data_IF_293707410577
#
_entry.id   IF_293707410577
#
_cell.length_a   1.000
_cell.length_b   1.000
_cell.length_c   1.000
_cell.angle_alpha   90.00
_cell.angle_beta   90.00
_cell.angle_gamma   90.00
#
_symmetry.space_group_name_H-M   'P 1'
#
loop_
_entity.id
_entity.type
_entity.pdbx_description
1 polymer ?
#
# COMPACT_ATOMS: atom_id res chain seq x y z
N UNK A 1 -62.41 -5.16 41.14
CA UNK A 1 -61.61 -5.29 39.79
C UNK A 1 -60.39 -4.32 39.77
N UNK A 2 -59.16 -5.28 39.83
CA UNK A 2 -57.87 -4.70 40.01
C UNK A 2 -57.50 -4.72 38.23
N UNK A 3 -57.37 -4.20 37.35
CA UNK A 3 -56.39 -4.27 36.05
C UNK A 3 -55.06 -3.96 36.25
N UNK A 4 -53.98 -5.38 35.67
CA UNK A 4 -52.55 -5.20 35.69
C UNK A 4 -52.37 -5.08 34.18
N UNK A 5 -51.79 -3.46 34.30
CA UNK A 5 -51.49 -3.77 32.53
C UNK A 5 -49.56 -4.19 32.82
N UNK A 6 -49.53 -5.21 31.96
CA UNK A 6 -48.29 -5.58 31.94
C UNK A 6 -47.41 -4.94 30.34
N UNK A 7 -46.62 -4.12 31.07
CA UNK A 7 -45.80 -3.39 30.08
C UNK A 7 -44.60 -4.29 29.31
N UNK A 8 -44.54 -4.55 28.48
CA UNK A 8 -43.87 -5.18 27.31
C UNK A 8 -42.52 -4.41 26.91
N UNK A 9 -41.69 -4.77 27.37
CA UNK A 9 -40.56 -4.01 26.90
C UNK A 9 -40.07 -4.54 25.90
N UNK A 10 -39.70 -3.76 24.72
CA UNK A 10 -38.92 -4.35 23.56
C UNK A 10 -37.71 -4.42 23.40
N UNK A 11 -36.80 -5.20 23.76
CA UNK A 11 -35.51 -4.71 23.90
C UNK A 11 -35.32 -5.16 22.16
N UNK A 12 -34.73 -3.31 21.85
CA UNK A 12 -33.85 -3.51 20.60
C UNK A 12 -32.49 -4.00 20.59
N UNK A 13 -32.14 -5.45 19.99
CA UNK A 13 -31.14 -5.83 19.96
C UNK A 13 -30.17 -4.77 18.70
N UNK A 14 -29.23 -4.00 19.16
CA UNK A 14 -28.23 -3.40 18.24
C UNK A 14 -26.96 -4.66 18.13
N UNK A 15 -27.24 -5.00 16.75
CA UNK A 15 -26.02 -6.06 16.25
C UNK A 15 -25.07 -4.78 15.92
N UNK A 16 -24.11 -5.11 16.07
CA UNK A 16 -22.86 -4.64 15.92
C UNK A 16 -22.19 -4.54 14.63
N UNK A 17 -22.76 -3.42 13.43
CA UNK A 17 -22.12 -3.26 12.48
C UNK A 17 -20.82 -3.98 12.00
N UNK A 18 -20.16 -5.01 11.57
CA UNK A 18 -18.73 -4.46 11.36
C UNK A 18 -18.75 -4.38 10.05
N UNK A 19 -18.11 -3.23 9.87
CA UNK A 19 -18.31 -2.72 8.63
C UNK A 19 -17.02 -3.09 7.83
N UNK A 20 -17.08 -4.10 7.09
CA UNK A 20 -15.78 -4.57 6.28
C UNK A 20 -15.15 -3.68 5.68
N UNK A 21 -14.14 -3.64 5.49
CA UNK A 21 -13.14 -2.84 4.58
C UNK A 21 -14.04 -2.80 3.36
N UNK A 22 -14.00 -1.76 2.32
CA UNK A 22 -14.14 -1.64 1.23
C UNK A 22 -13.59 -2.59 0.14
N UNK A 23 -14.33 -3.87 -0.33
CA UNK A 23 -13.93 -4.40 -1.23
C UNK A 23 -13.38 -3.77 -2.28
N UNK A 24 -12.50 -4.02 -3.10
CA UNK A 24 -11.64 -3.38 -4.71
C UNK A 24 -12.79 -4.16 -5.76
N UNK A 25 -12.92 -3.39 -6.90
CA UNK A 25 -13.23 -4.02 -8.43
C UNK A 25 -12.09 -4.93 -8.12
N UNK A 26 -12.72 -6.49 -9.28
CA UNK A 26 -12.31 -7.29 -9.65
C UNK A 26 -10.46 -7.08 -10.53
N UNK A 27 -10.69 -5.71 -11.49
CA UNK A 27 -9.80 -5.20 -12.00
C UNK A 27 -10.32 -3.57 -11.89
N UNK A 28 -8.78 -2.88 -11.26
CA UNK A 28 -9.02 -1.59 -11.74
C UNK A 28 -7.67 -0.78 -11.92
N UNK A 29 -7.17 0.43 -11.87
CA UNK A 29 -6.26 1.35 -12.19
C UNK A 29 -6.05 2.09 -11.35
N UNK A 30 -4.35 2.21 -10.84
CA UNK A 30 -4.53 3.58 -10.43
C UNK A 30 -3.24 4.28 -11.35
N UNK A 31 -3.60 5.78 -11.40
CA UNK A 31 -2.10 6.62 -11.91
C UNK A 31 -1.76 7.37 -10.68
N UNK A 32 -0.40 6.76 -10.64
CA UNK A 32 0.33 7.97 -9.98
C UNK A 32 1.16 8.82 -10.83
N UNK A 33 1.29 10.08 -10.50
CA UNK A 33 1.87 11.36 -11.05
C UNK A 33 3.41 11.48 -9.98
N UNK A 34 4.24 11.55 -10.31
CA UNK A 34 5.65 11.39 -9.75
C UNK A 34 6.30 12.83 -10.52
N UNK A 35 7.28 12.87 -9.23
CA UNK A 35 8.38 13.84 -9.80
C UNK A 35 8.79 13.58 -10.95
N UNK A 36 8.93 12.50 -11.36
CA UNK A 36 9.70 11.76 -12.84
C UNK A 36 8.95 11.91 -13.90
N UNK A 37 7.06 11.97 -13.98
CA UNK A 37 6.96 11.92 -14.65
C UNK A 37 5.65 10.72 -13.63
N UNK A 38 4.37 10.19 -15.19
CA UNK A 38 3.37 9.06 -14.60
C UNK A 38 3.52 8.12 -14.80
N UNK A 39 3.10 6.96 -14.32
CA UNK A 39 2.84 5.39 -14.59
C UNK A 39 1.77 5.15 -14.08
N UNK A 40 1.26 3.90 -14.45
CA UNK A 40 0.08 3.61 -14.49
C UNK A 40 -0.29 2.05 -14.28
N UNK A 41 -0.24 1.49 -12.68
CA UNK A 41 -0.60 0.50 -12.01
C UNK A 41 -2.23 -0.32 -12.35
N UNK A 42 -2.13 -1.56 -13.51
CA UNK A 42 -3.46 -2.77 -13.42
C UNK A 42 -3.09 -3.64 -11.88
N UNK A 43 -4.53 -3.35 -11.17
CA UNK A 43 -4.29 -4.21 -9.97
C UNK A 43 -5.36 -5.38 -10.23
N UNK A 44 -4.89 -6.24 -10.32
CA UNK A 44 -5.91 -7.44 -10.52
C UNK A 44 -6.27 -8.17 -8.73
N UNK A 45 -7.39 -8.19 -8.74
CA UNK A 45 -7.92 -8.80 -7.12
C UNK A 45 -7.96 -10.29 -7.02
N UNK A 46 -8.22 -10.50 -7.37
CA UNK A 46 -7.35 -12.41 -7.96
C UNK A 46 -6.58 -13.07 -7.41
N UNK A 47 -5.52 -12.43 -7.77
CA UNK A 47 -3.91 -12.03 -7.64
C UNK A 47 -3.68 -12.29 -6.25
N UNK A 48 -4.09 -11.27 -5.55
CA UNK A 48 -3.84 -11.20 -4.45
C UNK A 48 -4.62 -10.24 -3.31
N UNK A 49 -5.85 -10.91 -2.99
CA UNK A 49 -7.48 -10.40 -2.74
C UNK A 49 -6.83 -9.26 -1.59
N UNK A 50 -6.30 -9.57 -0.34
CA UNK A 50 -6.19 -9.05 0.79
C UNK A 50 -5.34 -7.72 0.61
N UNK A 51 -4.01 -7.98 -0.63
CA UNK A 51 -3.32 -6.78 -1.21
C UNK A 51 -4.04 -5.64 -1.72
N UNK A 52 -4.85 -6.73 -2.78
CA UNK A 52 -5.74 -5.36 -3.60
C UNK A 52 -6.62 -4.43 -2.73
N UNK A 53 -7.23 -5.30 -1.85
CA UNK A 53 -8.62 -4.35 -1.23
C UNK A 53 -7.68 -3.57 -0.34
N UNK A 54 -6.69 -3.76 0.28
CA UNK A 54 -5.73 -2.55 1.07
C UNK A 54 -5.09 -2.07 0.21
N UNK A 55 -4.41 -2.16 -0.82
CA UNK A 55 -4.17 -0.99 -1.62
C UNK A 55 -5.19 0.04 -2.53
N UNK A 56 -6.29 -0.24 -2.47
CA UNK A 56 -7.48 0.67 -3.22
C UNK A 56 -7.76 1.09 -2.00
N UNK A 57 -8.33 1.01 -0.10
CA UNK A 57 -8.38 1.76 0.45
C UNK A 57 -7.42 2.77 0.58
N UNK A 58 -6.01 2.20 0.66
CA UNK A 58 -4.78 3.02 0.88
C UNK A 58 -5.12 4.98 -0.22
N UNK A 59 -5.18 4.28 -1.52
CA UNK A 59 -5.31 4.45 -2.54
C UNK A 59 -6.51 6.19 -2.74
N UNK A 60 -7.99 5.43 -1.66
CA UNK A 60 -9.34 6.26 -1.93
C UNK A 60 -8.52 7.58 -0.84
N UNK A 61 -8.28 7.11 0.10
CA UNK A 61 -7.66 7.78 1.14
C UNK A 61 -6.55 8.70 0.87
N UNK A 62 -5.99 8.75 0.14
CA UNK A 62 -4.60 9.46 -0.62
C UNK A 62 -3.65 9.28 0.49
N UNK A 63 -3.30 8.18 0.85
CA UNK A 63 -2.46 7.59 1.55
C UNK A 63 -0.85 8.14 1.32
N UNK A 64 -0.94 8.19 -0.08
CA UNK A 64 0.69 7.65 -1.03
C UNK A 64 0.91 9.09 -1.39
N UNK A 65 -0.15 10.38 -1.31
CA UNK A 65 0.08 11.31 -1.60
C UNK A 65 1.63 12.33 -1.12
N UNK A 66 2.43 12.99 -1.47
CA UNK A 66 3.64 13.60 -1.36
C UNK A 66 4.71 12.09 -0.45
N UNK A 67 4.39 10.64 -0.69
CA UNK A 67 5.11 9.75 -0.70
C UNK A 67 6.40 9.41 -1.17
N UNK A 68 7.68 9.49 -0.24
CA UNK A 68 8.67 9.16 -1.05
C UNK A 68 9.19 8.19 -1.77
N UNK A 69 9.64 7.33 -2.67
CA UNK A 69 10.66 6.55 -3.08
C UNK A 69 12.05 6.15 -1.54
N UNK A 70 11.63 5.61 -0.94
CA UNK A 70 12.56 5.56 0.29
C UNK A 70 14.07 5.00 0.04
N UNK A 71 13.55 3.97 -0.69
CA UNK A 71 14.77 2.69 -1.20
C UNK A 71 14.05 2.23 -2.66
N UNK A 72 15.18 2.44 -3.40
CA UNK A 72 15.59 2.31 -4.90
C UNK A 72 16.91 1.43 -5.21
N UNK A 73 16.89 0.51 -5.42
CA UNK A 73 17.95 -0.56 -5.36
C UNK A 73 17.69 -0.79 -6.86
N UNK A 74 18.60 -0.41 -7.73
CA UNK A 74 18.78 -0.25 -9.22
C UNK A 74 18.43 -2.53 -9.33
N UNK A 75 17.79 -2.71 -10.52
CA UNK A 75 17.73 -4.04 -10.76
C UNK A 75 17.28 -5.29 -9.99
N UNK A 76 16.87 -4.70 -9.25
CA UNK A 76 15.89 -5.40 -7.85
C UNK A 76 14.37 -4.50 -7.58
N UNK A 77 14.51 -3.74 -6.79
CA UNK A 77 12.90 -3.14 -6.64
C UNK A 77 13.10 -1.76 -5.87
N UNK A 78 11.76 -0.97 -6.26
CA UNK A 78 11.50 0.42 -5.99
C UNK A 78 10.58 0.67 -4.71
N UNK A 79 10.87 0.75 -3.31
CA UNK A 79 9.73 0.73 -2.03
C UNK A 79 9.77 1.96 -1.73
N UNK A 80 8.36 2.31 -1.92
CA UNK A 80 7.89 3.51 -0.30
C UNK A 80 6.24 2.78 -0.12
N UNK A 81 6.01 4.00 0.83
CA UNK A 81 4.31 3.32 1.76
C UNK A 81 4.57 3.57 2.90
N UNK A 82 5.54 4.61 3.44
CA UNK A 82 5.55 5.24 5.02
C UNK A 82 4.93 6.59 4.39
N UNK A 83 3.69 7.02 4.77
CA UNK A 83 3.06 8.35 5.02
C UNK A 83 3.89 9.96 5.30
N UNK A 84 3.65 10.49 4.91
CA UNK A 84 4.59 12.20 5.07
C UNK A 84 4.20 12.42 6.29
N UNK A 85 3.49 12.01 6.75
CA UNK A 85 2.70 12.73 8.18
C UNK A 85 2.82 11.06 9.33
N UNK A 86 3.88 11.49 10.78
CA UNK A 86 3.81 10.22 11.22
C UNK A 86 2.93 10.18 12.09
N UNK A 87 1.61 11.05 12.32
CA UNK A 87 0.97 10.54 12.85
C UNK A 87 -0.41 10.03 11.96
N UNK A 88 -0.63 10.28 10.62
CA UNK A 88 -1.03 9.38 10.16
C UNK A 88 -0.73 8.12 9.60
N UNK A 89 1.00 8.13 9.63
CA UNK A 89 1.23 6.52 9.79
C UNK A 89 1.30 5.59 10.86
N UNK A 90 1.09 6.59 12.50
CA UNK A 90 0.80 5.54 13.43
C UNK A 90 -0.68 5.02 13.12
N UNK A 91 -1.60 5.59 13.17
CA UNK A 91 -2.70 4.96 12.64
C UNK A 91 -2.47 3.89 11.56
N UNK A 92 -1.76 3.20 10.67
CA UNK A 92 -1.99 2.51 9.93
C UNK A 92 -0.72 1.47 10.39
N UNK A 93 0.43 1.67 11.26
CA UNK A 93 1.39 0.67 11.85
C UNK A 93 0.96 -0.49 12.08
N UNK A 94 -0.36 -0.61 13.05
CA UNK A 94 -0.85 -1.38 13.77
C UNK A 94 -1.99 -2.39 12.89
N UNK A 95 -2.12 -1.84 11.79
CA UNK A 95 -3.59 -2.19 10.51
C UNK A 95 -2.58 -3.03 9.77
N UNK A 96 -2.44 -4.59 10.67
CA UNK A 96 -1.74 -5.39 9.76
C UNK A 96 -3.28 -6.33 8.74
N UNK A 97 -2.88 -7.16 7.22
CA UNK A 97 -3.51 -7.97 6.62
C UNK A 97 -3.02 -8.89 6.74
N UNK A 98 -3.70 -10.30 6.40
CA UNK A 98 -3.24 -11.51 5.81
C UNK A 98 -2.67 -11.86 5.18
N UNK A 99 -1.49 -12.61 5.15
CA UNK A 99 -0.79 -13.07 3.62
C UNK A 99 -1.73 -13.41 2.62
N UNK A 100 -1.79 -13.42 1.60
CA UNK A 100 -2.06 -13.95 0.47
C UNK A 100 -1.43 -14.87 -0.32
N UNK A 101 -1.91 -15.90 -0.96
CA UNK A 101 -1.40 -16.86 -1.67
C UNK A 101 0.09 -16.28 -2.57
N UNK A 102 0.94 -16.84 -2.92
CA UNK A 102 1.65 -16.50 -4.36
C UNK A 102 1.13 -17.00 -5.18
N UNK A 103 0.33 -16.46 -6.20
CA UNK A 103 -0.13 -17.10 -7.83
C UNK A 103 0.37 -16.63 -8.79
N UNK A 104 0.80 -15.19 -8.65
CA UNK A 104 1.77 -14.31 -9.81
C UNK A 104 3.30 -14.85 -9.02
N UNK A 105 4.55 -14.71 -10.11
CA UNK A 105 6.02 -14.36 -9.69
C UNK A 105 5.94 -12.99 -10.15
N UNK A 106 7.24 -12.65 -9.09
CA UNK A 106 7.54 -11.26 -9.25
C UNK A 106 8.79 -11.20 -10.24
N UNK A 107 8.13 -10.64 -11.12
CA UNK A 107 8.95 -10.15 -12.29
C UNK A 107 8.75 -9.31 -12.63
N UNK A 108 9.65 -8.44 -13.85
CA UNK A 108 9.57 -6.98 -13.28
C UNK A 108 8.49 -5.96 -13.69
N UNK A 109 7.94 -5.26 -13.38
CA UNK A 109 7.28 -4.53 -13.32
C UNK A 109 6.01 -4.66 -12.09
N UNK A 110 6.02 -6.05 -11.98
CA UNK A 110 4.76 -6.57 -10.62
C UNK A 110 5.16 -5.56 -9.30
N UNK A 111 3.75 -5.28 -8.41
CA UNK A 111 3.81 -4.78 -7.68
C UNK A 111 3.18 -5.79 -6.23
N UNK A 112 3.79 -5.20 -5.37
CA UNK A 112 3.96 -6.39 -3.88
C UNK A 112 4.02 -5.57 -2.63
N UNK A 113 3.22 -5.85 -1.88
CA UNK A 113 3.02 -5.12 -0.15
C UNK A 113 4.78 -6.04 0.38
N UNK A 114 5.27 -4.67 0.77
CA UNK A 114 6.83 -5.38 1.94
C UNK A 114 6.01 -6.08 3.05
N UNK A 115 6.83 -6.63 3.74
CA UNK A 115 6.68 -7.46 4.60
C UNK A 115 7.70 -7.43 5.88
N UNK A 116 7.39 -7.82 7.10
CA UNK A 116 8.32 -8.15 7.92
C UNK A 116 8.03 -9.41 8.54
N UNK A 117 7.88 -10.48 8.25
CA UNK A 117 7.11 -11.65 8.26
C UNK A 117 6.00 -11.95 7.96
N UNK A 118 5.41 -12.97 8.24
CA UNK A 118 4.06 -13.53 8.25
C UNK A 118 2.70 -12.45 8.91
N UNK A 119 1.59 -12.28 7.76
CA UNK A 119 0.67 -11.32 8.21
C UNK A 119 0.93 -10.38 8.70
N UNK A 120 2.38 -9.59 8.46
CA UNK A 120 2.67 -8.09 8.66
C UNK A 120 2.56 -7.23 8.05
N UNK A 121 1.96 -7.26 6.77
CA UNK A 121 1.75 -6.19 5.31
C UNK A 121 0.96 -5.51 5.99
N UNK A 122 1.37 -3.74 5.94
CA UNK A 122 0.42 -2.93 6.57
C UNK A 122 -0.30 -1.73 5.33
N UNK A 123 0.95 -1.11 4.74
CA UNK A 123 1.12 0.47 4.07
C UNK A 123 2.17 0.40 3.08
N UNK A 124 3.68 -0.29 3.08
CA UNK A 124 4.65 -0.59 2.30
C UNK A 124 4.47 -1.13 1.06
N UNK A 125 4.45 -0.97 -0.14
CA UNK A 125 5.02 -1.29 -1.45
C UNK A 125 6.20 -1.60 -2.22
N UNK A 126 6.49 -2.45 -2.89
CA UNK A 126 7.59 -2.10 -4.25
C UNK A 126 6.80 -2.83 -5.39
N UNK A 127 8.15 -2.57 -6.19
CA UNK A 127 7.85 -2.29 -7.80
C UNK A 127 9.09 -2.90 -7.83
N UNK A 128 8.78 -4.55 -8.81
CA UNK A 128 10.53 -5.28 -9.10
C UNK A 128 10.83 -4.58 -10.11
N UNK A 129 11.81 -3.77 -10.14
CA UNK A 129 12.65 -3.74 -11.35
C UNK A 129 13.59 -4.57 -12.34
N UNK A 130 13.81 -5.75 -11.93
CA UNK A 130 13.62 -7.45 -12.83
C UNK A 130 13.07 -8.05 -12.11
N UNK A 131 13.14 -9.03 -12.68
CA UNK A 131 12.72 -10.87 -12.47
C UNK A 131 13.01 -11.42 -10.91
N UNK A 132 12.97 -11.12 -10.00
CA UNK A 132 12.68 -11.59 -8.68
C UNK A 132 12.66 -12.79 -7.95
N UNK A 133 12.74 -14.33 -8.88
CA UNK A 133 11.64 -15.26 -8.80
C UNK A 133 11.97 -15.48 -6.90
N UNK A 134 12.82 -15.23 -6.89
CA UNK A 134 12.99 -15.95 -5.48
C UNK A 134 12.78 -15.52 -4.12
N UNK A 135 11.48 -14.34 -4.41
CA UNK A 135 10.22 -13.60 -3.58
C UNK A 135 9.25 -14.57 -3.25
N UNK A 136 9.05 -14.88 -4.43
CA UNK A 136 8.00 -16.02 -4.71
C UNK A 136 7.72 -17.03 -3.49
N UNK A 137 9.18 -17.71 -3.55
CA UNK A 137 9.25 -18.76 -2.13
C UNK A 137 9.45 -17.79 -0.43
N UNK A 138 9.82 -16.49 -0.43
CA UNK A 138 9.15 -15.90 0.39
C UNK A 138 8.22 -15.45 0.74
N UNK A 139 6.96 -15.45 -0.01
CA UNK A 139 5.54 -15.05 -0.01
C UNK A 139 5.18 -13.69 -0.21
N UNK A 140 6.19 -13.24 -0.90
CA UNK A 140 5.82 -12.11 -1.67
C UNK A 140 4.91 -11.87 -2.74
N UNK A 141 3.26 -12.18 -2.66
CA UNK A 141 2.29 -12.10 -3.28
C UNK A 141 2.10 -10.79 -4.29
N UNK A 142 2.63 -10.36 -5.59
CA UNK A 142 2.08 -9.71 -6.69
C UNK A 142 0.45 -9.73 -6.63
N UNK A 143 -0.02 -8.41 -6.59
CA UNK A 143 -1.44 -7.72 -6.86
C UNK A 143 -2.04 -7.51 -7.83
N UNK A 144 -0.39 -6.75 -8.69
CA UNK A 144 -0.88 -5.65 -10.13
C UNK A 144 0.50 -5.54 -10.90
N UNK A 145 0.56 -4.70 -11.56
CA UNK A 145 1.57 -4.19 -12.43
C UNK A 145 1.60 -3.15 -13.40
N UNK A 146 2.94 -2.99 -13.52
CA UNK A 146 2.51 -1.23 -14.19
C UNK A 146 2.55 -1.96 -16.01
N UNK A 147 1.30 -0.85 -16.04
CA UNK A 147 1.24 -1.22 -17.59
C UNK A 147 1.44 0.06 -18.78
N UNK A 148 1.75 1.00 -18.02
CA UNK A 148 2.17 1.93 -18.45
C UNK A 148 3.39 3.01 -17.55
N UNK A 149 4.72 3.29 -18.25
CA UNK A 149 5.54 4.17 -17.65
C UNK A 149 6.25 3.70 -16.47
N UNK A 150 6.82 2.26 -16.81
CA UNK A 150 7.50 1.12 -16.24
C UNK A 150 9.35 2.04 -16.39
N UNK A 151 9.61 2.85 -17.98
CA UNK A 151 10.68 3.53 -17.57
C UNK A 151 11.00 4.71 -16.65
N UNK A 152 9.60 5.28 -16.53
CA UNK A 152 9.64 6.58 -15.45
C UNK A 152 10.02 5.64 -14.15
N UNK A 153 9.81 4.86 -14.10
CA UNK A 153 9.92 3.68 -12.20
C UNK A 153 11.17 3.60 -12.41
N UNK A 154 12.10 3.02 -13.56
CA UNK A 154 13.24 2.98 -13.57
C UNK A 154 14.35 3.94 -13.57
N UNK A 155 13.52 5.41 -13.54
CA UNK A 155 14.18 6.45 -14.06
C UNK A 155 14.45 7.32 -12.46
N UNK A 156 13.83 6.55 -10.96
CA UNK A 156 13.79 7.10 -10.09
C UNK A 156 15.47 7.53 -9.75
N UNK A 157 15.43 8.10 -8.50
CA UNK A 157 16.84 8.53 -8.16
C UNK A 157 17.36 7.71 -6.65
N UNK A 158 18.25 6.88 -7.56
CA UNK A 158 19.02 5.59 -6.78
C UNK A 158 20.24 6.04 -6.17
N UNK A 159 20.32 6.96 -6.12
CA UNK A 159 21.58 7.45 -5.44
C UNK A 159 21.80 7.20 -3.73
N UNK A 160 21.08 7.56 -3.28
CA UNK A 160 20.55 7.12 -1.67
C UNK A 160 20.39 5.11 -1.71
N UNK A 161 19.95 4.24 -2.70
CA UNK A 161 19.96 3.54 -2.46
C UNK A 161 19.03 2.58 -1.27
N UNK A 162 19.42 2.54 -0.47
CA UNK A 162 19.11 1.51 0.87
C UNK A 162 18.90 3.00 2.29
N UNK A 163 19.78 3.25 2.03
CA UNK A 163 20.05 4.07 3.41
C UNK A 163 19.22 4.90 4.43
N UNK A 164 18.03 5.00 3.72
CA UNK A 164 16.89 6.34 4.55
C UNK A 164 16.42 5.45 5.51
N UNK A 165 16.52 5.24 7.01
CA UNK A 165 17.01 4.72 7.78
C UNK A 165 14.86 4.72 8.34
N UNK A 166 13.86 3.33 7.95
CA UNK A 166 12.58 3.52 7.95
C UNK A 166 12.02 4.06 9.44
N UNK A 167 12.65 3.55 10.11
CA UNK A 167 12.36 3.78 12.05
C UNK A 167 12.24 5.72 11.81
N UNK A 168 13.32 6.57 11.07
CA UNK A 168 13.31 7.57 11.60
C UNK A 168 12.39 8.01 10.71
N UNK A 169 11.64 7.19 9.40
CA UNK A 169 10.63 8.01 8.36
C UNK A 169 9.35 7.48 9.14
N UNK A 170 9.42 6.66 9.19
CA UNK A 170 7.92 6.23 10.74
C UNK A 170 7.72 7.66 11.99
N UNK A 171 9.07 7.94 12.42
CA UNK A 171 8.98 8.56 13.54
C UNK A 171 8.90 10.56 12.99
N UNK A 172 9.42 10.69 12.28
CA UNK A 172 9.39 11.87 11.23
C UNK A 172 8.64 12.57 9.95
N UNK A 173 8.57 11.55 9.30
CA UNK A 173 7.95 11.97 8.06
C UNK A 173 8.92 12.21 7.19
N UNK A 174 8.39 13.05 6.05
CA UNK A 174 8.89 13.83 4.92
C UNK A 174 10.04 14.77 5.86
N UNK A 175 9.80 15.34 6.72
CA UNK A 175 10.62 16.45 7.45
C UNK A 175 12.53 15.48 7.90
N UNK A 176 12.21 14.48 7.81
CA UNK A 176 13.46 13.46 7.98
C UNK A 176 13.95 13.75 6.72
N UNK A 177 13.25 12.85 5.44
CA UNK A 177 13.86 12.53 4.49
C UNK A 177 13.94 13.67 3.51
N UNK A 178 13.39 15.15 3.46
CA UNK A 178 13.90 16.35 2.58
C UNK A 178 14.71 17.40 3.66
N UNK A 179 15.04 16.43 4.55
CA UNK A 179 16.50 17.45 5.47
C UNK A 179 17.52 16.68 5.01
N UNK A 180 17.45 15.06 5.18
CA UNK A 180 18.85 14.09 5.09
C UNK A 180 18.99 13.53 3.54
N UNK A 181 18.02 13.41 2.90
CA UNK A 181 17.82 12.43 1.19
C UNK A 181 16.92 13.76 0.03
N UNK A 182 17.24 15.04 -0.09
CA UNK A 182 16.85 15.95 -0.61
C UNK A 182 16.33 15.33 -2.35
N UNK A 183 17.51 14.80 -2.76
CA UNK A 183 17.28 14.31 -4.45
C UNK A 183 16.21 12.95 -4.26
N UNK A 184 15.66 12.13 -3.04
CA UNK A 184 14.43 11.70 -3.40
C UNK A 184 13.41 12.04 -4.20
N UNK A 185 12.65 11.10 -5.36
CA UNK A 185 11.44 11.38 -5.91
C UNK A 185 10.28 10.72 -5.03
N UNK A 186 9.55 11.26 -5.80
CA UNK A 186 8.27 11.26 -4.67
C UNK A 186 6.96 11.14 -6.00
N UNK A 187 5.76 10.73 -5.11
CA UNK A 187 4.52 10.96 -5.55
C UNK A 187 3.73 12.24 -5.16
N UNK A 188 3.62 12.76 -6.16
CA UNK A 188 2.55 13.77 -5.89
C UNK A 188 1.78 13.52 -6.16
N UNK A 189 0.49 12.39 -6.90
CA UNK A 189 -0.50 11.90 -6.13
C UNK A 189 -1.22 10.55 -6.90
N UNK A 190 -1.72 9.59 -6.35
CA UNK A 190 -2.01 8.34 -6.92
C UNK A 190 -3.37 8.67 -6.92
N UNK A 191 -4.03 8.14 -7.72
CA UNK A 191 -5.80 8.09 -8.14
C UNK A 191 -6.24 7.03 -8.88
N UNK A 192 -7.19 6.49 -8.53
CA UNK A 192 -8.11 5.52 -8.96
C UNK A 192 -8.87 6.31 -10.40
N UNK A 193 -7.94 5.49 -11.51
CA UNK A 193 -8.71 5.94 -12.77
C UNK A 193 -10.00 5.64 -12.89
N UNK A 194 -11.60 6.35 -13.59
CA UNK A 194 -12.63 6.12 -13.16
C UNK A 194 -13.36 4.57 -14.50
#
# INVERSE_FOLDING_TARGET
>A
VKTRAFLVFLAFLVLPSCSRAPQAPPIFRVQFTTSKGPFTVEVHRDWAPNGADRFYELVKSGFYDDARFFRVVPNFVVQWGINKDPVVQLNWRSKTIPDDPVTQTNRAGTITFATSGPNTRTTQLFINLANNPSLDAQGFAPFGEVISGLNVVESLYSGYGQTPDQGQIQMRGNEYLQSQFPMLDYIKTAKIEP
#
